data_IF_154047914142
#
_entry.id   IF_154047914142
#
_cell.length_a   1.000
_cell.length_b   1.000
_cell.length_c   1.000
_cell.angle_alpha   90.00
_cell.angle_beta   90.00
_cell.angle_gamma   90.00
#
_symmetry.space_group_name_H-M   'P 1'
#
loop_
_entity.id
_entity.type
_entity.pdbx_description
1 polymer ?
#
# COMPACT_ATOMS: atom_id res chain seq x y z
N UNK A 1 1.12 -17.09 -20.50
CA UNK A 1 1.33 -17.05 -19.14
C UNK A 1 -0.39 -16.98 -18.61
N UNK A 2 -0.48 -18.14 -17.34
CA UNK A 2 -1.88 -18.09 -17.27
C UNK A 2 -2.37 -16.79 -15.32
N UNK A 3 -4.00 -16.73 -16.01
CA UNK A 3 -4.25 -15.32 -15.05
C UNK A 3 -4.31 -16.15 -13.76
N UNK A 4 -4.63 -15.22 -13.00
CA UNK A 4 -4.55 -15.47 -11.70
C UNK A 4 -5.91 -15.71 -11.38
N UNK A 5 -5.85 -17.02 -10.50
CA UNK A 5 -7.14 -17.98 -10.12
C UNK A 5 -8.48 -17.31 -9.42
N UNK A 6 -8.14 -16.06 -9.03
CA UNK A 6 -8.90 -15.39 -8.43
C UNK A 6 -9.18 -13.66 -8.77
N UNK A 7 -10.07 -12.98 -9.76
CA UNK A 7 -9.68 -12.06 -10.49
C UNK A 7 -11.31 -11.92 -10.57
N UNK A 8 -11.41 -10.07 -10.80
CA UNK A 8 -12.43 -9.80 -11.25
C UNK A 8 -13.77 -10.52 -12.14
N UNK A 9 -13.04 -11.32 -13.39
CA UNK A 9 -14.45 -12.17 -13.87
C UNK A 9 -14.86 -12.95 -13.12
N UNK A 10 -14.43 -13.85 -11.88
CA UNK A 10 -15.20 -14.56 -11.03
C UNK A 10 -15.29 -13.72 -9.78
N UNK A 11 -15.46 -12.79 -9.71
CA UNK A 11 -15.26 -11.75 -8.62
C UNK A 11 -14.74 -12.01 -7.21
N UNK A 12 -13.51 -12.66 -7.39
CA UNK A 12 -12.34 -12.92 -6.61
C UNK A 12 -12.33 -14.01 -5.68
N UNK A 13 -13.25 -14.73 -6.22
CA UNK A 13 -13.78 -15.57 -5.66
C UNK A 13 -14.35 -15.77 -4.27
N UNK A 14 -15.46 -14.94 -4.08
CA UNK A 14 -16.21 -14.28 -2.94
C UNK A 14 -17.20 -15.42 -2.30
N UNK A 15 -16.61 -15.89 -1.30
CA UNK A 15 -17.25 -16.79 -0.40
C UNK A 15 -18.74 -15.78 0.74
N UNK A 16 -19.55 -15.90 0.34
CA UNK A 16 -20.88 -15.03 0.51
C UNK A 16 -21.17 -15.61 1.99
N UNK A 17 -21.33 -16.50 2.08
CA UNK A 17 -21.62 -17.52 3.10
C UNK A 17 -20.87 -17.18 4.08
N UNK A 18 -19.18 -17.50 4.28
CA UNK A 18 -18.35 -17.46 5.30
C UNK A 18 -18.34 -15.68 5.58
N UNK A 19 -18.77 -14.70 4.54
CA UNK A 19 -18.73 -13.76 5.14
C UNK A 19 -19.86 -13.57 5.87
N UNK A 20 -21.53 -13.83 5.44
CA UNK A 20 -22.60 -13.67 6.12
C UNK A 20 -22.03 -14.29 7.65
N UNK A 21 -21.68 -15.32 7.71
CA UNK A 21 -21.17 -16.30 9.25
C UNK A 21 -19.80 -15.57 9.80
N UNK A 22 -19.29 -14.19 9.46
CA UNK A 22 -18.66 -14.15 9.70
C UNK A 22 -17.06 -14.68 10.09
N UNK A 23 -16.72 -15.69 9.27
CA UNK A 23 -15.57 -16.21 9.35
C UNK A 23 -14.99 -15.66 8.27
N UNK A 24 -15.08 -14.80 7.48
CA UNK A 24 -14.06 -13.80 6.90
C UNK A 24 -14.89 -12.96 6.71
N UNK A 25 -13.94 -10.85 6.44
CA UNK A 25 -15.00 -10.06 6.92
C UNK A 25 -15.53 -9.28 5.48
N UNK A 26 -14.61 -9.83 4.64
CA UNK A 26 -15.24 -9.42 3.04
C UNK A 26 -15.49 -10.71 2.15
N UNK A 27 -15.35 -11.36 2.74
CA UNK A 27 -15.91 -12.67 1.64
C UNK A 27 -14.77 -13.59 0.62
N UNK A 28 -13.50 -12.33 0.90
CA UNK A 28 -12.43 -12.52 -0.18
C UNK A 28 -11.26 -13.82 0.69
N UNK A 29 -10.74 -14.55 0.68
CA UNK A 29 -10.00 -15.17 1.65
C UNK A 29 -8.56 -14.58 1.67
N UNK A 30 -8.04 -14.20 0.69
CA UNK A 30 -6.66 -13.80 1.12
C UNK A 30 -6.10 -12.39 0.82
N UNK A 31 -5.38 -11.81 1.34
CA UNK A 31 -5.62 -10.30 1.69
C UNK A 31 -4.54 -9.56 0.51
N UNK A 32 -3.99 -10.30 -0.01
CA UNK A 32 -3.33 -9.66 -1.81
C UNK A 32 -4.73 -9.58 -2.63
N UNK A 33 -5.10 -10.62 -2.70
CA UNK A 33 -6.67 -10.85 -3.88
C UNK A 33 -7.33 -9.62 -2.96
N UNK A 34 -8.29 -9.42 -1.62
CA UNK A 34 -8.42 -8.44 -0.89
C UNK A 34 -8.00 -6.67 -1.52
N UNK A 35 -7.25 -6.47 -1.63
CA UNK A 35 -6.21 -5.40 -2.25
C UNK A 35 -6.57 -5.00 -3.70
N UNK A 36 -5.96 -6.32 -4.68
CA UNK A 36 -6.43 -6.58 -5.86
C UNK A 36 -8.06 -6.39 -6.23
N UNK A 37 -8.74 -6.88 -5.46
CA UNK A 37 -10.11 -6.55 -5.75
C UNK A 37 -10.80 -4.83 -5.48
N UNK A 38 -10.45 -4.32 -4.47
CA UNK A 38 -10.68 -2.74 -4.30
C UNK A 38 -10.11 -2.00 -4.90
N UNK A 39 -8.89 -2.23 -5.36
CA UNK A 39 -7.56 -1.26 -6.48
C UNK A 39 -8.32 -1.22 -7.92
N UNK A 40 -8.88 -2.51 -8.28
CA UNK A 40 -9.56 -3.04 -9.25
C UNK A 40 -10.93 -2.62 -9.69
N UNK A 41 -11.49 -2.01 -8.75
CA UNK A 41 -12.78 -1.79 -8.34
C UNK A 41 -12.91 -0.30 -8.48
N UNK A 42 -12.09 0.44 -8.65
CA UNK A 42 -11.96 1.73 -8.84
C UNK A 42 -11.71 2.26 -10.47
N UNK A 43 -12.13 0.89 -11.41
CA UNK A 43 -11.84 1.37 -12.88
C UNK A 43 -10.53 1.22 -13.07
N UNK A 44 -9.93 0.94 -14.45
CA UNK A 44 -9.05 1.57 -14.88
C UNK A 44 -8.24 2.47 -14.71
N UNK A 45 -8.42 3.52 -14.81
CA UNK A 45 -8.19 5.07 -14.51
C UNK A 45 -9.47 5.54 -13.26
N UNK A 46 -8.93 6.25 -12.13
CA UNK A 46 -9.94 6.30 -11.35
C UNK A 46 -10.03 7.88 -11.54
N UNK A 47 -11.72 8.32 -11.79
CA UNK A 47 -11.40 9.98 -11.74
C UNK A 47 -11.62 10.32 -10.13
N UNK A 48 -10.88 11.69 -9.84
CA UNK A 48 -10.09 12.08 -8.17
C UNK A 48 -10.88 13.70 -8.13
N UNK A 49 -11.53 14.50 -9.33
CA UNK A 49 -12.16 15.44 -9.49
C UNK A 49 -12.76 15.70 -7.79
N UNK A 50 -13.26 14.47 -7.42
CA UNK A 50 -14.52 14.62 -6.34
C UNK A 50 -13.94 13.54 -4.63
N UNK A 51 -12.58 13.32 -5.33
CA UNK A 51 -11.74 12.94 -4.04
C UNK A 51 -11.41 13.76 -2.70
N UNK A 52 -12.11 12.87 -1.42
CA UNK A 52 -12.19 13.79 -0.43
C UNK A 52 -11.14 13.25 0.52
N UNK A 53 -9.74 13.73 1.06
CA UNK A 53 -8.86 12.77 1.62
C UNK A 53 -9.04 13.12 2.99
N UNK A 54 -8.78 12.43 4.18
CA UNK A 54 -8.61 12.66 5.57
C UNK A 54 -7.34 12.82 5.94
N UNK A 55 -6.70 12.85 7.16
CA UNK A 55 -5.87 13.06 7.86
C UNK A 55 -4.82 11.52 7.93
N UNK A 56 -5.80 10.50 7.58
CA UNK A 56 -4.84 9.41 7.86
C UNK A 56 -4.41 9.14 6.10
N UNK A 57 -5.03 10.34 5.41
CA UNK A 57 -4.52 9.76 3.93
C UNK A 57 -3.28 10.91 3.43
N UNK A 58 -2.41 11.33 4.85
CA UNK A 58 -1.78 11.95 4.50
C UNK A 58 -0.02 11.57 3.77
N UNK A 59 -0.21 9.83 3.44
CA UNK A 59 1.06 9.24 2.91
C UNK A 59 0.68 9.11 1.74
N UNK A 60 -0.92 9.43 1.31
CA UNK A 60 -1.26 9.36 -0.05
C UNK A 60 -1.01 10.80 -0.70
N UNK A 61 -1.30 11.67 -0.35
CA UNK A 61 -1.22 13.19 -0.29
C UNK A 61 0.76 13.42 -0.90
N UNK A 62 1.30 12.91 0.45
CA UNK A 62 2.63 13.22 0.02
C UNK A 62 3.21 12.83 -1.43
N UNK A 63 3.02 11.07 -1.26
CA UNK A 63 3.29 10.05 -2.24
C UNK A 63 2.63 11.40 -3.76
N UNK A 64 1.30 11.14 -4.31
CA UNK A 64 1.33 12.02 -5.28
C UNK A 64 2.00 13.35 -5.77
N UNK A 65 1.94 14.23 -4.33
CA UNK A 65 2.76 15.32 -4.90
C UNK A 65 4.15 14.91 -5.45
N UNK A 66 4.72 13.76 -4.88
CA UNK A 66 6.44 13.38 -5.07
C UNK A 66 6.38 12.90 -6.49
N UNK A 67 4.96 12.12 -6.62
CA UNK A 67 5.37 11.95 -8.42
C UNK A 67 4.84 13.07 -9.34
N UNK A 68 3.52 13.68 -9.02
CA UNK A 68 3.65 15.23 -10.05
C UNK A 68 4.76 15.94 -10.12
N UNK A 69 5.88 16.30 -8.75
CA UNK A 69 6.43 17.61 -9.31
C UNK A 69 8.20 16.34 -10.21
N UNK A 70 8.03 15.10 -9.74
CA UNK A 70 9.17 14.29 -10.53
C UNK A 70 8.51 14.42 -12.05
N UNK A 71 7.21 13.73 -12.36
CA UNK A 71 6.81 14.24 -13.69
C UNK A 71 6.98 15.97 -14.25
N UNK A 72 7.08 16.67 -13.54
CA UNK A 72 7.12 17.91 -13.55
C UNK A 72 8.79 18.26 -14.30
N UNK A 73 9.65 17.74 -12.95
CA UNK A 73 10.76 17.54 -13.79
C UNK A 73 11.11 16.92 -14.99
N UNK A 74 10.62 16.22 -15.21
CA UNK A 74 11.20 15.07 -16.25
C UNK A 74 11.22 15.61 -17.30
N UNK A 75 9.54 16.33 -17.64
CA UNK A 75 9.10 17.50 -18.52
C UNK A 75 10.01 18.60 -19.17
N UNK A 76 10.58 19.62 -17.84
CA UNK A 76 11.59 20.38 -17.62
C UNK A 76 13.20 19.99 -18.81
N UNK A 77 13.18 18.67 -18.76
CA UNK A 77 14.43 17.82 -19.28
C UNK A 77 15.58 17.25 -18.05
N UNK A 78 15.30 17.59 -17.07
CA UNK A 78 15.60 17.46 -15.77
C UNK A 78 15.51 15.80 -15.03
N UNK A 79 16.60 15.74 -14.60
CA UNK A 79 16.44 14.29 -13.87
C UNK A 79 15.39 14.26 -12.40
N UNK A 80 14.15 13.35 -12.47
CA UNK A 80 13.42 13.14 -10.90
C UNK A 80 14.76 12.51 -9.86
N UNK A 81 14.24 12.56 -8.72
CA UNK A 81 14.75 12.14 -7.43
C UNK A 81 14.25 10.82 -7.94
N UNK A 82 15.49 9.64 -7.21
CA UNK A 82 15.43 8.48 -6.77
C UNK A 82 15.81 7.35 -8.15
N UNK A 83 16.87 8.17 -9.13
CA UNK A 83 17.47 7.36 -9.82
C UNK A 83 18.81 6.50 -9.74
N UNK A 84 19.27 6.74 -8.56
CA UNK A 84 20.52 6.42 -8.02
C UNK A 84 20.12 4.99 -7.71
N UNK A 85 20.71 3.34 -7.83
CA UNK A 85 20.04 2.76 -6.77
C UNK A 85 20.06 2.08 -5.44
N UNK A 86 21.17 3.00 -4.86
CA UNK A 86 21.01 3.34 -3.50
C UNK A 86 19.51 3.64 -2.83
N UNK A 87 18.72 4.72 -3.52
CA UNK A 87 17.50 4.88 -3.32
C UNK A 87 16.15 3.84 -3.51
N UNK A 88 16.66 2.78 -4.27
CA UNK A 88 15.72 1.19 -4.03
C UNK A 88 15.59 0.33 -2.73
N UNK A 89 17.38 0.66 -2.09
CA UNK A 89 17.80 -0.69 -1.04
C UNK A 89 16.29 -0.23 0.02
N UNK A 90 15.26 -0.09 -0.30
CA UNK A 90 14.39 -0.22 1.09
C UNK A 90 14.15 -1.56 1.48
N UNK A 91 13.49 -1.64 3.02
CA UNK A 91 13.69 -2.95 3.02
C UNK A 91 12.38 -2.62 4.03
N UNK A 92 11.17 -3.39 3.99
CA UNK A 92 9.68 -3.24 4.79
C UNK A 92 10.08 -3.80 6.16
N UNK A 93 9.83 -3.14 7.55
CA UNK A 93 9.90 -3.61 8.71
C UNK A 93 8.96 -3.64 9.61
N UNK A 94 8.54 -4.71 10.34
CA UNK A 94 7.68 -4.72 11.17
C UNK A 94 7.68 -4.39 12.41
N UNK A 95 7.30 -3.91 13.08
CA UNK A 95 7.66 -4.09 14.58
C UNK A 95 6.67 -3.36 15.81
N UNK A 96 7.04 -3.75 16.84
CA UNK A 96 6.13 -3.80 18.07
C UNK A 96 7.13 -2.83 18.94
N UNK A 97 6.30 -1.36 19.53
CA UNK A 97 7.16 -0.50 20.15
C UNK A 97 6.30 -0.39 21.21
N UNK A 98 6.74 0.43 22.67
CA UNK A 98 5.68 1.12 23.60
C UNK A 98 5.02 2.10 22.81
N UNK A 99 3.66 2.14 23.49
CA UNK A 99 2.61 2.97 22.92
C UNK A 99 3.38 4.71 23.12
N UNK A 100 4.14 4.87 24.16
CA UNK A 100 4.56 6.26 24.60
C UNK A 100 5.82 6.84 23.32
N UNK A 101 6.10 6.03 22.41
CA UNK A 101 7.20 6.14 21.78
C UNK A 101 7.01 6.85 20.70
N UNK A 102 7.56 8.18 20.56
CA UNK A 102 6.73 8.77 19.34
C UNK A 102 7.73 8.46 17.78
N UNK A 103 6.62 8.41 16.82
CA UNK A 103 6.87 7.83 15.75
C UNK A 103 8.22 7.84 15.07
N UNK A 104 9.06 8.75 14.97
CA UNK A 104 9.95 9.24 14.64
C UNK A 104 11.34 8.67 15.41
N UNK A 105 11.42 8.19 16.33
CA UNK A 105 12.27 7.67 17.55
C UNK A 105 11.83 5.92 17.29
N UNK A 106 10.83 5.77 16.87
CA UNK A 106 10.36 4.13 16.59
C UNK A 106 10.93 3.70 15.12
N UNK A 107 10.56 4.43 14.05
CA UNK A 107 11.77 4.35 12.62
C UNK A 107 13.01 4.59 13.49
N UNK A 108 13.57 5.40 13.46
CA UNK A 108 15.33 5.32 14.35
C UNK A 108 15.89 3.96 14.63
N UNK A 109 14.73 3.69 15.83
CA UNK A 109 14.88 2.65 15.91
C UNK A 109 14.99 1.45 15.47
N UNK A 110 13.96 1.31 14.53
CA UNK A 110 14.33 0.49 13.08
C UNK A 110 14.82 0.21 12.29
N UNK A 111 15.61 1.40 11.87
CA UNK A 111 16.71 1.36 11.29
C UNK A 111 18.35 0.97 12.22
N UNK A 112 18.04 0.99 13.20
CA UNK A 112 19.46 0.07 13.68
C UNK A 112 19.26 -0.58 14.26
N UNK A 113 17.66 -1.74 14.30
CA UNK A 113 18.26 -2.73 14.64
C UNK A 113 17.03 -3.50 13.76
N UNK A 114 16.91 -3.91 12.46
CA UNK A 114 15.94 -4.61 11.83
C UNK A 114 15.63 -6.04 11.53
N UNK A 115 16.20 -6.54 13.12
CA UNK A 115 16.04 -8.20 13.15
C UNK A 115 15.15 -8.18 14.19
N UNK A 116 14.11 -7.21 14.75
CA UNK A 116 13.33 -7.47 15.86
C UNK A 116 11.63 -7.27 15.02
N UNK A 117 11.84 -8.42 13.69
CA UNK A 117 10.93 -7.98 12.94
C UNK A 117 9.70 -9.07 13.83
N UNK A 118 8.28 -8.97 14.20
CA UNK A 118 7.40 -9.75 14.96
C UNK A 118 6.75 -10.66 13.83
N UNK A 119 6.88 -12.26 14.33
CA UNK A 119 6.43 -12.78 12.83
C UNK A 119 5.23 -12.78 12.45
N UNK A 120 5.04 -12.52 11.27
CA UNK A 120 4.04 -12.32 10.19
C UNK A 120 2.49 -13.23 11.35
N UNK A 121 1.80 -13.15 12.07
CA UNK A 121 0.56 -14.18 12.25
C UNK A 121 -0.22 -14.17 11.17
#
# INVERSE_FOLDING_TARGET
MFPVVANKRNDYLIDRAAQKAKKTFSGVLDVGVQDAAVQESMGTIQDRSREHLVSSDNGIVKTRKRLMDAAKTVERGLAPPGLAPAAQRARAVSMVVPRELALPDAVAMAQKDPAKTVPAA
#
